data_IF_729376622142
#
_entry.id   IF_729376622142
#
_cell.length_a   1.000
_cell.length_b   1.000
_cell.length_c   1.000
_cell.angle_alpha   90.00
_cell.angle_beta   90.00
_cell.angle_gamma   90.00
#
_symmetry.space_group_name_H-M   'P 1'
#
loop_
_entity.id
_entity.type
_entity.pdbx_description
1 polymer ?
#
# COMPACT_ATOMS: atom_id res chain seq x y z
N UNK A 1 -20.39 15.97 19.57
CA UNK A 1 -20.77 15.65 18.07
C UNK A 1 -20.61 13.94 18.21
N UNK A 2 -21.52 13.83 17.92
CA UNK A 2 -21.58 12.01 18.46
C UNK A 2 -22.86 11.07 17.89
N UNK A 3 -22.80 11.74 16.64
CA UNK A 3 -24.10 10.93 15.59
C UNK A 3 -23.52 10.14 14.99
N UNK A 4 -24.22 8.70 14.79
CA UNK A 4 -24.12 7.99 13.87
C UNK A 4 -24.43 8.15 12.24
N UNK A 5 -25.45 9.24 12.17
CA UNK A 5 -25.67 10.25 10.93
C UNK A 5 -24.82 11.25 10.16
N UNK A 6 -23.41 11.52 11.16
CA UNK A 6 -22.38 12.60 10.12
C UNK A 6 -22.55 11.98 9.01
N UNK A 7 -22.65 13.17 7.68
CA UNK A 7 -22.31 12.77 6.37
C UNK A 7 -21.18 12.04 6.39
N UNK A 8 -19.65 12.80 7.13
CA UNK A 8 -18.55 12.51 7.02
C UNK A 8 -18.05 10.71 7.32
N UNK A 9 -18.91 10.55 8.32
CA UNK A 9 -18.82 8.66 7.95
C UNK A 9 -19.07 7.91 6.66
N UNK A 10 -19.82 8.64 5.94
CA UNK A 10 -20.30 8.09 4.36
C UNK A 10 -19.69 8.04 3.89
N UNK A 11 -18.66 8.41 3.45
CA UNK A 11 -17.39 8.82 2.88
C UNK A 11 -15.80 7.29 3.10
N UNK A 12 -16.01 7.01 4.62
CA UNK A 12 -15.40 6.21 4.62
C UNK A 12 -16.16 4.49 4.57
N UNK A 13 -15.49 3.96 3.87
CA UNK A 13 -16.09 2.32 3.75
C UNK A 13 -15.34 1.21 4.55
N UNK A 14 -15.83 0.48 4.82
CA UNK A 14 -15.35 -0.74 5.94
C UNK A 14 -14.12 -0.96 5.14
N UNK A 15 -13.04 -1.50 5.94
CA UNK A 15 -11.68 -2.22 5.67
C UNK A 15 -12.30 -3.91 4.97
N UNK A 16 -11.20 -4.35 4.17
CA UNK A 16 -11.74 -5.61 3.71
C UNK A 16 -10.55 -6.69 4.54
N UNK A 17 -11.39 -8.19 4.78
CA UNK A 17 -10.46 -8.74 5.58
C UNK A 17 -9.22 -9.10 4.33
N UNK A 18 -7.70 -9.32 5.58
CA UNK A 18 -6.64 -9.66 4.59
C UNK A 18 -5.56 -8.02 4.97
N UNK A 19 -5.96 -7.06 4.78
CA UNK A 19 -5.32 -6.15 4.61
C UNK A 19 -5.42 -4.61 5.21
N UNK A 20 -6.77 -5.40 6.41
CA UNK A 20 -7.65 -4.49 7.50
C UNK A 20 -6.50 -2.81 7.72
N UNK A 21 -5.22 -3.87 8.33
CA UNK A 21 -4.06 -2.32 8.62
C UNK A 21 -4.26 -1.30 7.55
N UNK A 22 -3.20 -1.59 6.54
CA UNK A 22 -3.18 -1.11 5.27
C UNK A 22 -4.40 -0.24 4.89
N UNK A 23 -5.75 -1.04 4.59
CA UNK A 23 -6.65 -0.08 3.98
C UNK A 23 -7.05 0.92 5.50
N UNK A 24 -7.04 0.53 6.56
CA UNK A 24 -7.01 1.23 7.56
C UNK A 24 -6.44 3.02 7.53
N UNK A 25 -5.19 3.01 7.42
CA UNK A 25 -4.37 4.02 6.64
C UNK A 25 -4.92 4.47 5.90
N UNK A 26 -4.99 3.76 4.48
CA UNK A 26 -5.43 4.56 3.67
C UNK A 26 -6.58 5.38 3.55
N UNK A 27 -7.70 5.15 4.15
CA UNK A 27 -9.07 5.67 4.43
C UNK A 27 -9.04 6.44 5.12
N UNK A 28 -8.25 6.85 6.43
CA UNK A 28 -7.75 7.32 7.27
C UNK A 28 -6.95 8.90 6.54
N UNK A 29 -6.02 8.53 6.15
CA UNK A 29 -5.16 8.98 5.04
C UNK A 29 -6.10 10.41 3.88
N UNK A 30 -7.10 9.40 3.26
CA UNK A 30 -8.24 10.06 2.19
C UNK A 30 -8.93 10.68 2.99
N UNK A 31 -9.48 10.52 3.95
CA UNK A 31 -10.34 11.06 5.07
C UNK A 31 -9.83 12.85 5.51
N UNK A 32 -8.36 12.65 5.96
CA UNK A 32 -7.52 13.66 6.16
C UNK A 32 -7.40 14.60 5.38
N UNK A 33 -6.90 14.01 4.21
CA UNK A 33 -6.87 14.69 2.25
C UNK A 33 -8.08 15.59 1.91
N UNK A 34 -8.86 14.81 2.14
CA UNK A 34 -10.56 15.47 1.69
C UNK A 34 -11.12 16.18 2.80
N UNK A 35 -10.16 17.11 3.23
CA UNK A 35 -10.83 17.59 4.81
C UNK A 35 -12.21 16.87 5.58
N UNK A 36 -12.45 15.56 5.23
CA UNK A 36 -13.58 15.40 6.31
C UNK A 36 -12.95 15.04 7.27
N UNK A 37 -11.54 15.32 7.98
CA UNK A 37 -11.22 15.29 9.54
C UNK A 37 -10.50 16.53 8.75
N UNK A 38 -11.42 18.03 8.94
CA UNK A 38 -9.97 19.43 8.75
C UNK A 38 -8.65 19.45 9.86
N UNK A 39 -7.67 20.28 9.29
CA UNK A 39 -5.92 20.51 9.86
C UNK A 39 -6.52 20.86 11.36
N UNK A 40 -6.04 20.22 12.61
CA UNK A 40 -6.46 20.74 14.01
C UNK A 40 -7.90 19.56 14.36
N UNK A 41 -8.55 19.57 13.65
CA UNK A 41 -9.78 18.90 14.11
C UNK A 41 -9.44 17.22 15.07
N UNK A 42 -9.87 17.43 15.85
CA UNK A 42 -10.09 15.65 16.69
C UNK A 42 -10.49 15.13 16.05
N UNK A 43 -10.10 13.61 15.71
CA UNK A 43 -10.60 12.34 15.02
C UNK A 43 -11.64 11.71 16.38
N UNK A 44 -12.25 11.29 15.50
CA UNK A 44 -13.89 10.66 16.54
C UNK A 44 -12.85 9.41 17.42
N UNK A 45 -14.24 9.33 18.69
CA UNK A 45 -13.21 7.90 19.44
C UNK A 45 -12.84 6.95 18.93
N UNK A 46 -11.59 5.97 18.99
CA UNK A 46 -11.19 5.14 18.82
C UNK A 46 -12.32 3.73 18.45
N UNK A 47 -13.48 3.97 19.68
CA UNK A 47 -14.44 2.87 19.47
C UNK A 47 -14.86 2.75 18.17
N UNK A 48 -15.74 3.98 18.30
CA UNK A 48 -16.28 4.37 16.94
C UNK A 48 -15.65 4.52 15.36
N UNK A 49 -14.50 4.53 15.50
CA UNK A 49 -13.39 4.42 14.14
C UNK A 49 -13.27 2.95 13.76
N UNK A 50 -13.32 1.93 15.20
CA UNK A 50 -12.68 0.74 14.48
C UNK A 50 -13.84 0.27 14.26
N UNK A 51 -15.27 0.31 14.84
CA UNK A 51 -16.42 0.16 14.45
C UNK A 51 -16.83 0.27 12.96
N UNK A 52 -17.10 1.76 12.38
CA UNK A 52 -17.24 1.96 11.40
C UNK A 52 -16.33 1.50 10.15
N UNK A 53 -14.79 1.38 10.80
CA UNK A 53 -13.81 0.68 9.50
C UNK A 53 -14.15 -0.72 9.21
N UNK A 54 -14.86 -1.71 10.77
CA UNK A 54 -14.86 -2.63 10.57
C UNK A 54 -13.72 -3.28 11.02
N UNK A 55 -12.86 -3.07 11.41
CA UNK A 55 -11.64 -3.35 12.07
C UNK A 55 -11.47 -3.54 13.27
N UNK A 56 -10.38 -4.06 13.90
CA UNK A 56 -10.35 -3.97 15.75
C UNK A 56 -9.73 -3.00 15.78
N UNK A 57 -9.68 -2.58 17.58
CA UNK A 57 -9.21 -1.61 18.09
C UNK A 57 -7.87 -1.86 18.06
N UNK A 58 -7.44 -2.99 18.02
CA UNK A 58 -5.49 -3.10 17.99
C UNK A 58 -5.07 -2.14 16.26
N UNK A 59 -5.69 -3.01 15.49
CA UNK A 59 -5.57 -2.83 13.87
C UNK A 59 -5.74 -1.01 13.71
N UNK A 60 -6.82 -0.51 14.46
CA UNK A 60 -6.66 0.59 14.46
C UNK A 60 -5.81 1.94 14.61
N UNK A 61 -5.63 1.58 16.36
CA UNK A 61 -4.48 1.88 17.07
C UNK A 61 -2.79 2.13 16.59
N UNK A 62 -2.50 0.68 15.57
CA UNK A 62 -1.43 0.66 14.64
C UNK A 62 -1.26 1.68 13.88
N UNK A 63 -2.62 1.67 12.91
CA UNK A 63 -2.66 2.46 12.39
C UNK A 63 -2.44 4.10 12.35
N UNK A 64 -3.12 4.32 13.46
CA UNK A 64 -3.44 5.72 14.10
C UNK A 64 -1.87 6.06 14.51
N UNK A 65 -0.98 5.43 15.33
CA UNK A 65 0.14 4.99 15.73
C UNK A 65 1.19 5.81 14.28
N UNK A 66 1.27 5.16 13.28
CA UNK A 66 2.07 4.76 11.93
C UNK A 66 1.54 6.17 10.93
N UNK A 67 0.37 6.90 11.91
CA UNK A 67 0.17 8.48 11.24
C UNK A 67 0.23 9.51 11.94
N UNK A 68 0.59 9.05 13.30
CA UNK A 68 1.66 9.87 14.32
C UNK A 68 3.11 9.88 13.71
N UNK A 69 3.03 9.00 13.62
CA UNK A 69 4.85 8.98 13.18
C UNK A 69 5.07 9.34 11.22
N UNK A 70 3.97 9.25 10.80
CA UNK A 70 4.12 9.90 9.74
C UNK A 70 3.82 11.42 9.31
N UNK A 71 3.36 11.70 10.74
CA UNK A 71 3.18 13.41 11.17
C UNK A 71 1.74 13.91 10.54
N UNK A 72 0.94 12.87 10.22
CA UNK A 72 -0.22 13.31 9.99
C UNK A 72 -1.45 13.30 11.23
N UNK A 73 -1.03 12.67 12.33
CA UNK A 73 -1.64 13.01 13.34
C UNK A 73 -0.88 12.98 14.53
N UNK A 74 -1.67 13.52 15.84
CA UNK A 74 -1.25 14.07 17.17
C UNK A 74 -2.05 13.33 17.85
N UNK A 75 -1.16 12.39 18.97
CA UNK A 75 -2.21 11.32 20.17
C UNK A 75 -1.89 11.77 21.26
N UNK A 76 -2.69 12.24 21.67
CA UNK A 76 -2.68 12.58 23.45
C UNK A 76 -3.64 11.32 24.48
N UNK A 77 -2.71 11.10 25.32
CA UNK A 77 -2.86 9.93 26.09
C UNK A 77 -3.74 10.36 27.33
N UNK A 78 -5.15 9.74 28.04
CA UNK A 78 -5.31 10.32 29.06
C UNK A 78 -7.05 10.16 28.80
N UNK A 79 -7.45 10.35 29.75
CA UNK A 79 -9.17 10.51 30.48
C UNK A 79 -9.96 11.56 28.99
N UNK A 80 -9.06 12.66 28.27
CA UNK A 80 -9.53 13.50 27.32
C UNK A 80 -8.65 13.45 26.13
N UNK A 81 -7.50 12.14 26.28
CA UNK A 81 -6.61 12.15 24.64
C UNK A 81 -7.97 11.68 23.76
N UNK A 82 -7.26 11.38 22.22
CA UNK A 82 -7.66 11.61 21.23
C UNK A 82 -6.84 11.81 20.43
N UNK A 83 -6.83 11.22 19.15
CA UNK A 83 -6.03 11.44 17.79
C UNK A 83 -7.02 12.90 17.48
N UNK A 84 -5.76 13.73 17.26
CA UNK A 84 -5.84 15.37 16.17
C UNK A 84 -5.03 15.41 14.87
N UNK A 85 -6.33 15.89 13.81
CA UNK A 85 -5.28 15.91 12.95
C UNK A 85 -4.16 17.20 13.15
N UNK A 86 -2.98 17.04 12.33
CA UNK A 86 -2.12 18.14 12.53
C UNK A 86 -2.38 19.46 11.75
N UNK A 87 -1.99 20.45 12.76
CA UNK A 87 -2.56 21.69 12.10
C UNK A 87 -1.59 21.82 10.64
N UNK A 88 -0.24 21.54 10.33
CA UNK A 88 0.21 21.19 9.52
C UNK A 88 0.76 20.03 8.96
N UNK A 89 -0.36 19.49 7.91
CA UNK A 89 -0.15 18.16 7.24
C UNK A 89 1.38 18.30 6.78
N UNK A 90 2.14 17.01 6.60
CA UNK A 90 3.39 16.81 6.38
C UNK A 90 2.99 17.12 4.61
N UNK A 91 3.76 18.02 3.96
CA UNK A 91 4.27 18.49 2.73
C UNK A 91 4.95 17.26 1.99
N UNK A 92 4.76 16.84 0.76
CA UNK A 92 5.74 15.62 0.00
C UNK A 92 7.16 16.01 0.31
N UNK A 93 8.01 15.31 1.28
CA UNK A 93 9.57 15.28 1.37
C UNK A 93 10.08 15.17 -0.29
N UNK A 94 10.86 16.56 -0.73
CA UNK A 94 11.56 16.23 -1.56
C UNK A 94 11.83 15.19 -3.17
N UNK A 95 10.93 15.28 -3.73
CA UNK A 95 10.78 15.44 -5.31
C UNK A 95 9.94 16.28 -5.90
N UNK A 96 10.71 17.00 -6.66
CA UNK A 96 9.15 17.70 -7.39
C UNK A 96 8.37 17.34 -8.09
N UNK A 97 8.66 15.62 -8.83
CA UNK A 97 8.33 15.44 -9.72
C UNK A 97 6.84 14.94 -9.04
N UNK A 98 5.51 15.29 -9.18
CA UNK A 98 4.49 14.67 -8.72
C UNK A 98 4.00 13.10 -9.66
N UNK A 99 4.08 12.42 -9.07
CA UNK A 99 3.85 10.80 -9.61
C UNK A 99 2.02 10.64 -10.08
N UNK A 100 1.79 10.74 -11.35
CA UNK A 100 0.54 11.18 -12.08
C UNK A 100 -0.09 9.55 -11.22
N UNK A 101 -1.42 9.90 -11.41
CA UNK A 101 -2.47 8.60 -10.74
C UNK A 101 -1.63 7.24 -11.92
N UNK A 102 -2.04 7.66 -13.08
CA UNK A 102 -1.74 6.79 -13.91
C UNK A 102 -0.47 6.21 -14.44
N UNK A 103 0.39 6.77 -13.18
CA UNK A 103 2.37 6.16 -13.57
C UNK A 103 1.73 5.27 -12.07
N UNK A 104 0.79 5.59 -10.97
CA UNK A 104 1.10 4.64 -9.90
C UNK A 104 -0.17 3.26 -10.23
N UNK A 105 -0.92 3.96 -10.83
CA UNK A 105 -1.89 2.63 -11.18
C UNK A 105 -1.20 1.54 -12.46
N UNK A 106 -0.46 2.00 -13.09
CA UNK A 106 0.48 1.40 -14.06
C UNK A 106 1.15 0.23 -13.15
N UNK A 107 2.04 0.80 -12.62
CA UNK A 107 2.71 -0.34 -11.92
C UNK A 107 2.11 -1.03 -10.94
N UNK A 108 1.17 -0.65 -10.60
CA UNK A 108 -0.02 -1.50 -9.39
C UNK A 108 -0.41 -2.80 -10.30
N UNK A 109 -0.65 -2.20 -11.46
CA UNK A 109 -1.50 -3.18 -12.19
C UNK A 109 -0.70 -4.34 -12.79
N UNK A 110 0.20 -3.71 -13.29
CA UNK A 110 1.60 -4.91 -13.75
C UNK A 110 1.80 -5.69 -12.53
N UNK A 111 2.68 -5.27 -11.46
CA UNK A 111 2.54 -5.66 -10.47
C UNK A 111 1.50 -6.56 -10.21
N UNK A 112 0.64 -6.96 -9.85
CA UNK A 112 -0.83 -7.63 -9.64
C UNK A 112 -0.97 -8.85 -10.50
N UNK A 113 -0.64 -8.41 -11.82
CA UNK A 113 -0.63 -9.81 -12.92
C UNK A 113 1.45 -10.48 -13.07
N UNK A 114 2.08 -10.06 -12.56
CA UNK A 114 3.28 -10.81 -12.90
C UNK A 114 3.88 -11.79 -11.27
N UNK A 115 3.64 -10.89 -10.04
CA UNK A 115 4.13 -11.61 -9.37
C UNK A 115 3.17 -12.70 -8.77
N UNK A 116 1.98 -12.26 -8.69
CA UNK A 116 1.09 -13.67 -8.50
C UNK A 116 0.98 -14.96 -9.61
N UNK A 117 1.47 -14.63 -10.43
CA UNK A 117 1.80 -15.50 -11.70
C UNK A 117 3.21 -16.36 -11.25
N UNK A 118 4.22 -15.42 -10.57
CA UNK A 118 5.28 -16.22 -10.35
C UNK A 118 5.11 -17.06 -8.99
N UNK A 119 4.40 -16.12 -8.06
CA UNK A 119 4.44 -17.35 -7.03
C UNK A 119 3.38 -18.51 -7.31
N UNK A 120 2.50 -18.62 -8.19
CA UNK A 120 1.66 -19.84 -8.57
C UNK A 120 2.59 -20.71 -9.29
N UNK A 121 3.23 -20.42 -10.00
CA UNK A 121 4.58 -21.12 -10.79
C UNK A 121 5.90 -21.82 -10.37
N UNK A 122 6.05 -21.07 -9.72
CA UNK A 122 6.72 -21.06 -8.48
C UNK A 122 6.59 -22.56 -7.73
N UNK A 123 5.33 -23.03 -7.12
CA UNK A 123 4.48 -23.38 -6.46
C UNK A 123 4.35 -24.75 -7.10
N UNK A 124 3.90 -24.70 -8.73
CA UNK A 124 3.65 -25.84 -9.68
C UNK A 124 5.14 -26.55 -10.11
N UNK A 125 6.11 -25.94 -9.64
CA UNK A 125 7.63 -26.67 -10.12
C UNK A 125 7.74 -27.38 -8.83
N UNK A 126 8.83 -28.54 -8.80
CA UNK A 126 9.22 -29.56 -8.34
C UNK A 126 10.57 -28.33 -7.76
N UNK A 127 10.10 -27.93 -5.89
CA UNK A 127 11.24 -27.58 -5.88
C UNK A 127 12.76 -27.77 -5.24
N UNK A 128 13.75 -27.44 -5.94
CA UNK A 128 14.97 -27.56 -5.94
C UNK A 128 15.81 -27.59 -4.44
N UNK A 129 16.48 -28.43 -4.32
CA UNK A 129 17.53 -27.81 -3.16
C UNK A 129 17.83 -26.32 -3.02
N UNK A 130 18.45 -25.92 -4.00
CA UNK A 130 19.01 -25.01 -4.14
C UNK A 130 18.05 -23.51 -4.53
N UNK A 131 16.86 -23.80 -4.76
CA UNK A 131 15.65 -23.30 -4.86
C UNK A 131 14.96 -22.89 -3.08
N UNK A 132 14.72 -24.02 -2.78
CA UNK A 132 14.48 -23.76 -1.56
C UNK A 132 15.49 -23.35 0.01
N UNK A 133 16.79 -23.45 -0.62
CA UNK A 133 18.03 -22.66 0.17
C UNK A 133 17.79 -21.16 -0.21
N UNK A 134 17.43 -20.92 -1.53
CA UNK A 134 17.75 -19.32 -1.92
C UNK A 134 16.27 -18.77 -1.40
N UNK A 135 15.00 -19.40 -1.41
CA UNK A 135 13.70 -18.76 -0.59
C UNK A 135 14.00 -18.69 0.82
N UNK A 136 14.76 -19.63 1.10
CA UNK A 136 14.52 -19.40 3.25
C UNK A 136 15.10 -18.58 3.60
N UNK A 137 16.55 -18.04 2.77
CA UNK A 137 17.63 -17.36 3.44
C UNK A 137 17.31 -16.14 2.81
N UNK A 138 16.14 -15.64 1.70
CA UNK A 138 15.84 -14.48 1.48
C UNK A 138 14.57 -14.19 2.24
N UNK A 139 13.60 -14.88 2.96
CA UNK A 139 12.92 -14.81 3.74
C UNK A 139 13.56 -14.23 4.97
N UNK A 140 14.54 -15.23 5.32
CA UNK A 140 15.53 -15.03 6.86
C UNK A 140 15.44 -13.69 6.82
N UNK A 141 16.60 -13.21 5.53
CA UNK A 141 17.12 -11.82 5.87
C UNK A 141 16.21 -10.52 5.80
N UNK A 142 14.70 -10.93 5.19
CA UNK A 142 13.70 -9.54 5.13
C UNK A 142 13.26 -10.14 6.46
N UNK A 143 13.00 -10.86 7.25
CA UNK A 143 12.60 -10.94 8.35
C UNK A 143 13.57 -10.43 9.55
N UNK A 144 14.86 -10.32 9.10
CA UNK A 144 15.75 -9.62 10.38
C UNK A 144 16.22 -8.28 9.78
N UNK A 145 15.42 -7.62 8.70
CA UNK A 145 16.00 -6.26 8.03
C UNK A 145 15.85 -5.12 8.93
N UNK A 146 16.52 -4.24 9.38
CA UNK A 146 16.69 -2.81 9.78
C UNK A 146 15.90 -2.03 8.94
N UNK A 147 15.50 -0.87 8.98
CA UNK A 147 14.46 0.08 8.52
C UNK A 147 15.47 0.40 7.02
N UNK A 148 16.69 0.75 7.11
CA UNK A 148 16.81 0.82 6.34
C UNK A 148 17.56 -0.45 4.81
N UNK A 149 17.92 -1.71 5.24
CA UNK A 149 17.74 -2.41 4.36
C UNK A 149 16.33 -3.03 4.35
N UNK A 150 15.20 -2.91 4.80
CA UNK A 150 13.97 -3.77 4.33
C UNK A 150 13.94 -3.93 2.85
N UNK A 151 14.03 -2.47 2.51
CA UNK A 151 12.93 -2.59 1.18
C UNK A 151 14.22 -3.04 -0.04
N UNK A 152 15.30 -2.82 0.07
CA UNK A 152 15.73 -4.53 -0.94
C UNK A 152 16.03 -5.73 -0.59
N UNK A 153 15.97 -5.95 0.84
CA UNK A 153 15.68 -7.59 0.62
C UNK A 153 14.17 -8.13 0.41
N UNK A 154 13.32 -7.58 0.68
CA UNK A 154 12.02 -7.35 0.80
C UNK A 154 11.90 -7.47 -1.28
N UNK A 155 12.63 -6.91 -2.06
CA UNK A 155 13.04 -7.19 -3.05
C UNK A 155 13.56 -8.28 -3.75
N UNK A 156 14.41 -8.70 -3.13
CA UNK A 156 15.12 -10.06 -2.99
C UNK A 156 14.69 -11.21 -2.97
N UNK A 157 13.72 -11.01 -1.80
CA UNK A 157 12.54 -12.15 -1.61
C UNK A 157 11.50 -12.07 -2.57
N UNK A 158 11.06 -11.18 -3.68
CA UNK A 158 10.27 -11.20 -4.52
C UNK A 158 11.00 -11.93 -6.09
N UNK A 159 12.14 -11.13 -6.12
CA UNK A 159 13.07 -12.03 -7.43
C UNK A 159 13.14 -13.71 -6.70
N UNK A 160 13.34 -14.32 -5.69
CA UNK A 160 13.48 -15.32 -5.39
C UNK A 160 12.88 -16.04 -5.81
N UNK A 161 11.26 -16.06 -4.94
CA UNK A 161 10.06 -16.53 -5.66
C UNK A 161 10.20 -16.66 -7.24
N UNK A 162 9.95 -15.40 -7.96
CA UNK A 162 9.94 -15.37 -9.67
C UNK A 162 11.28 -16.37 -9.85
N UNK A 163 12.61 -16.10 -9.17
CA UNK A 163 13.52 -17.37 -10.25
C UNK A 163 13.21 -18.27 -9.66
N UNK A 164 12.42 -18.96 -8.48
CA UNK A 164 11.75 -20.94 -8.81
C UNK A 164 10.79 -21.22 -9.12
N UNK A 165 10.08 -19.96 -10.51
CA UNK A 165 8.89 -20.21 -11.39
C UNK A 165 9.94 -20.43 -12.52
N UNK A 166 10.89 -20.64 -12.76
CA UNK A 166 11.88 -21.63 -13.99
C UNK A 166 11.64 -20.40 -14.89
N UNK A 167 10.89 -19.31 -14.84
CA UNK A 167 10.89 -19.08 -16.36
C UNK A 167 11.68 -17.57 -16.32
N UNK A 168 13.14 -17.01 -16.98
CA UNK A 168 13.91 -16.51 -16.82
C UNK A 168 13.14 -14.91 -16.99
N UNK A 169 12.43 -14.43 -17.96
CA UNK A 169 11.39 -13.66 -18.68
C UNK A 169 10.28 -13.43 -17.65
N UNK A 170 9.90 -14.07 -17.10
CA UNK A 170 8.93 -14.16 -16.13
C UNK A 170 9.83 -13.37 -14.31
N UNK A 171 11.03 -13.42 -14.29
CA UNK A 171 12.06 -12.90 -12.96
C UNK A 171 12.23 -11.86 -13.08
N UNK A 172 12.52 -11.11 -14.58
CA UNK A 172 13.15 -9.84 -15.15
C UNK A 172 11.80 -8.96 -15.21
N UNK A 173 10.67 -9.40 -15.09
CA UNK A 173 9.39 -8.38 -15.58
C UNK A 173 9.14 -8.81 -13.37
N UNK A 174 9.41 -9.37 -13.57
CA UNK A 174 9.14 -8.90 -11.47
C UNK A 174 10.52 -7.71 -11.00
N UNK A 175 11.50 -8.10 -11.32
CA UNK A 175 12.36 -7.31 -11.05
C UNK A 175 12.33 -6.22 -11.90
N UNK A 176 11.53 -5.83 -12.67
CA UNK A 176 11.17 -3.95 -13.21
C UNK A 176 9.71 -3.66 -12.32
N UNK A 177 8.81 -4.90 -11.93
CA UNK A 177 7.82 -4.33 -11.31
C UNK A 177 8.63 -3.77 -10.02
N UNK A 178 9.54 -4.97 -8.89
CA UNK A 178 10.22 -4.03 -7.79
C UNK A 178 10.93 -2.91 -7.81
N UNK A 179 11.55 -2.95 -9.20
CA UNK A 179 12.51 -1.76 -9.17
C UNK A 179 11.40 -0.20 -9.12
N UNK A 180 10.39 -0.58 -9.86
CA UNK A 180 9.15 0.68 -9.97
C UNK A 180 8.68 1.24 -8.74
N UNK A 181 8.11 -0.05 -8.32
CA UNK A 181 7.59 -0.28 -6.36
C UNK A 181 8.10 0.34 -5.42
N UNK A 182 9.64 0.25 -5.47
CA UNK A 182 10.81 0.45 -4.60
C UNK A 182 11.07 2.04 -4.79
N UNK A 183 10.74 2.85 -6.32
CA UNK A 183 10.86 4.08 -6.58
C UNK A 183 9.82 4.57 -5.78
N UNK A 184 8.46 3.87 -5.87
CA UNK A 184 7.50 4.77 -5.21
C UNK A 184 7.87 4.49 -3.52
N UNK A 185 7.82 3.37 -2.73
CA UNK A 185 8.17 3.56 -1.48
C UNK A 185 8.75 3.99 -1.12
N UNK A 186 10.00 4.55 -1.59
CA UNK A 186 10.43 5.47 -1.05
C UNK A 186 10.15 7.12 -1.26
N UNK A 187 8.62 7.06 -1.21
CA UNK A 187 8.61 8.63 -1.64
C UNK A 187 7.67 8.41 -0.46
N UNK A 188 6.98 7.70 0.77
CA UNK A 188 6.21 7.29 1.84
C UNK A 188 7.34 6.97 2.76
N UNK A 189 6.31 7.19 3.80
CA UNK A 189 7.12 7.12 5.48
C UNK A 189 7.07 5.55 5.46
N UNK A 190 8.51 5.19 6.47
CA UNK A 190 8.66 3.56 6.91
C UNK A 190 7.53 3.41 7.74
N UNK A 191 6.66 2.57 7.73
CA UNK A 191 5.26 1.68 8.75
C UNK A 191 6.17 0.43 9.24
N UNK A 192 6.46 0.92 10.45
CA UNK A 192 7.22 0.06 11.56
C UNK A 192 5.94 -1.49 11.57
N UNK A 193 4.72 -1.01 11.80
CA UNK A 193 3.54 -2.21 11.84
C UNK A 193 3.60 -2.92 10.89
N UNK A 194 3.71 -2.05 9.36
CA UNK A 194 3.13 -2.41 8.52
C UNK A 194 4.19 -3.26 7.60
N UNK A 195 5.31 -3.32 8.27
CA UNK A 195 6.80 -4.51 7.92
C UNK A 195 6.48 -5.69 9.01
N UNK A 196 5.60 -5.89 10.03
CA UNK A 196 5.82 -7.08 10.91
C UNK A 196 4.12 -7.94 9.86
N UNK A 197 3.17 -7.22 9.51
CA UNK A 197 2.14 -7.13 8.70
C UNK A 197 2.93 -8.17 7.37
N UNK A 198 3.44 -7.50 6.41
CA UNK A 198 4.24 -8.10 5.34
C UNK A 198 5.02 -9.33 5.36
N UNK A 199 6.19 -9.11 6.83
CA UNK A 199 6.62 -10.82 6.75
C UNK A 199 6.28 -11.79 7.47
N UNK A 200 4.27 -11.50 8.20
CA UNK A 200 3.70 -12.94 8.16
C UNK A 200 3.19 -13.74 6.90
N UNK A 201 2.88 -12.05 5.85
CA UNK A 201 2.58 -12.56 4.47
C UNK A 201 3.50 -13.24 3.42
N UNK A 202 4.94 -12.80 3.65
CA UNK A 202 6.09 -13.37 3.56
C UNK A 202 6.26 -14.49 3.53
N UNK A 203 6.03 -14.77 4.71
CA UNK A 203 6.05 -16.23 5.36
C UNK A 203 4.85 -17.22 5.38
N UNK A 204 4.03 -16.97 4.79
CA UNK A 204 2.90 -17.47 4.16
C UNK A 204 2.87 -18.00 2.93
N UNK A 205 2.99 -17.09 1.87
CA UNK A 205 3.69 -17.29 0.36
C UNK A 205 4.30 -18.04 0.30
N UNK A 206 6.14 -18.02 1.50
CA UNK A 206 7.12 -18.95 1.00
C UNK A 206 6.70 -20.07 1.06
N UNK A 207 5.46 -20.41 2.50
CA UNK A 207 5.10 -21.57 2.79
C UNK A 207 4.33 -22.28 1.81
N UNK A 208 3.36 -21.65 0.94
CA UNK A 208 2.62 -21.78 0.11
C UNK A 208 3.71 -22.36 -1.44
N UNK A 209 4.60 -22.02 -1.77
CA UNK A 209 5.44 -22.23 -2.89
C UNK A 209 6.00 -23.51 -2.35
N UNK A 210 6.91 -23.94 -1.13
CA UNK A 210 7.51 -24.63 -0.88
C UNK A 210 6.67 -26.03 -0.55
N UNK A 211 5.32 -25.62 -0.21
CA UNK A 211 4.29 -26.94 -0.47
C UNK A 211 3.62 -27.04 -1.37
N UNK A 212 3.76 -27.25 -2.37
CA UNK A 212 3.71 -27.26 -3.48
C UNK A 212 2.32 -26.64 -3.75
N UNK A 213 1.42 -25.78 -3.34
CA UNK A 213 0.02 -25.55 -3.27
C UNK A 213 -0.09 -24.09 -4.32
N UNK A 214 -0.24 -24.02 -5.76
CA UNK A 214 0.03 -22.70 -6.21
C UNK A 214 -1.20 -21.86 -6.01
N UNK A 215 -2.58 -22.38 -6.24
CA UNK A 215 -3.38 -21.32 -5.74
C UNK A 215 -3.49 -20.43 -4.44
N UNK A 216 -2.64 -21.53 -3.62
CA UNK A 216 -2.70 -20.77 -1.98
C UNK A 216 -1.38 -19.64 -2.79
N UNK A 217 -0.75 -20.10 -3.25
CA UNK A 217 1.06 -19.49 -3.26
C UNK A 217 -0.37 -18.34 -4.14
N UNK A 218 -0.73 -17.77 -5.27
CA UNK A 218 -1.32 -16.78 -5.88
C UNK A 218 -2.09 -15.94 -4.87
N UNK A 219 -3.04 -16.56 -4.21
CA UNK A 219 -3.84 -16.24 -3.54
C UNK A 219 -2.94 -15.02 -2.24
N UNK A 220 -2.07 -15.86 -1.45
CA UNK A 220 -1.07 -15.01 -0.42
C UNK A 220 -0.24 -13.83 -1.13
N UNK A 221 0.41 -14.19 -2.20
CA UNK A 221 0.93 -13.07 -2.96
C UNK A 221 -0.15 -12.00 -3.23
N UNK A 222 -1.27 -12.20 -3.99
CA UNK A 222 -1.91 -10.95 -4.19
C UNK A 222 -2.81 -10.42 -3.02
N UNK A 223 -3.17 -10.99 -1.86
CA UNK A 223 -3.51 -10.59 -0.64
C UNK A 223 -2.39 -9.22 -0.04
N UNK A 224 -0.82 -9.85 -0.48
CA UNK A 224 0.15 -9.01 -0.24
C UNK A 224 0.25 -7.76 -0.92
N UNK A 225 0.24 -8.08 -2.04
CA UNK A 225 0.25 -6.89 -3.12
C UNK A 225 -0.68 -5.40 -3.12
N UNK A 226 -1.97 -6.37 -2.83
CA UNK A 226 -3.53 -5.24 -2.70
C UNK A 226 -2.75 -4.31 -1.24
N UNK A 227 -2.19 -4.85 -0.35
CA UNK A 227 -1.66 -4.12 1.14
C UNK A 227 -0.98 -3.21 0.69
N UNK A 228 0.24 -3.88 0.05
CA UNK A 228 1.35 -2.51 -0.31
C UNK A 228 0.42 -1.57 -1.34
N UNK A 229 -0.57 -1.71 -2.00
CA UNK A 229 -0.96 -0.70 -3.45
C UNK A 229 -1.84 0.03 -2.91
N UNK A 230 -2.73 -0.56 -1.22
CA UNK A 230 -3.64 0.78 -0.33
C UNK A 230 -2.81 1.70 0.16
N UNK A 231 -1.93 1.27 0.68
CA UNK A 231 -0.79 2.34 1.38
C UNK A 231 0.06 3.31 0.40
N UNK A 232 0.54 2.90 -1.24
CA UNK A 232 0.86 3.40 -1.98
C UNK A 232 -0.57 4.83 -2.83
N UNK A 233 -1.73 4.04 -2.85
CA UNK A 233 -2.62 4.95 -3.25
C UNK A 233 -2.78 5.90 -2.05
N UNK A 234 -3.06 5.72 -0.92
CA UNK A 234 -3.07 6.70 0.41
C UNK A 234 -2.48 7.27 0.65
N UNK A 235 -0.69 7.31 0.52
CA UNK A 235 0.48 8.48 0.84
C UNK A 235 0.30 9.06 -0.72
N UNK A 236 0.25 8.59 -1.83
CA UNK A 236 0.99 9.20 -3.40
C UNK A 236 -0.32 9.99 -4.04
N UNK A 237 -1.37 9.58 -3.76
CA UNK A 237 -2.46 9.90 -4.79
C UNK A 237 -3.50 10.57 -3.59
N UNK A 238 -3.63 12.08 -4.66
CA UNK A 238 -4.41 13.66 -4.22
C UNK A 238 -5.87 13.58 -5.10
N UNK A 239 -6.81 12.79 -5.03
CA UNK A 239 -8.05 13.17 -5.42
C UNK A 239 -8.19 14.54 -6.10
N UNK A 240 -7.89 15.58 -5.14
CA UNK A 240 -8.47 16.75 -5.41
C UNK A 240 -7.20 17.71 -6.53
N UNK A 241 -6.08 17.06 -6.83
CA UNK A 241 -5.61 17.18 -7.78
C UNK A 241 -5.48 16.58 -9.14
N UNK A 242 -6.32 14.99 -8.98
CA UNK A 242 -6.50 14.24 -10.25
C UNK A 242 -7.30 15.17 -11.02
N UNK A 243 -8.66 15.50 -10.48
CA UNK A 243 -9.94 16.17 -11.12
C UNK A 243 -9.12 17.06 -11.53
N UNK A 244 -8.62 18.05 -11.40
CA UNK A 244 -8.00 19.11 -11.89
C UNK A 244 -7.48 18.80 -13.19
N UNK A 245 -6.25 18.08 -12.68
CA UNK A 245 -5.45 17.49 -14.22
C UNK A 245 -6.34 17.02 -15.23
N UNK A 246 -7.06 16.15 -14.88
CA UNK A 246 -8.05 15.21 -15.96
C UNK A 246 -9.03 16.24 -16.80
N UNK A 247 -9.24 17.30 -15.83
CA UNK A 247 -10.15 18.43 -16.31
C UNK A 247 -9.20 19.32 -17.27
N UNK A 248 -8.23 19.84 -16.91
CA UNK A 248 -7.19 20.22 -17.77
C UNK A 248 -6.73 19.80 -19.00
N UNK A 249 -6.70 18.74 -19.05
CA UNK A 249 -6.57 17.86 -19.96
C UNK A 249 -7.68 17.41 -20.98
N UNK A 250 -8.76 17.55 -20.69
CA UNK A 250 -10.19 17.24 -21.33
C UNK A 250 -10.11 18.63 -22.05
N UNK A 251 -9.89 19.77 -21.19
CA UNK A 251 -10.23 21.39 -22.07
C UNK A 251 -9.32 21.42 -23.14
N UNK A 252 -7.50 20.96 -22.68
CA UNK A 252 -6.52 20.92 -23.87
C UNK A 252 -6.80 20.70 -24.99
N UNK A 253 -7.48 19.31 -25.04
CA UNK A 253 -8.23 18.19 -25.79
C UNK A 253 -8.98 18.41 -27.13
N UNK A 254 -10.38 19.43 -26.28
CA UNK A 254 -11.48 20.14 -26.66
C UNK A 254 -10.86 21.14 -27.83
N UNK A 255 -9.89 21.96 -27.43
CA UNK A 255 -9.29 23.15 -27.66
C UNK A 255 -8.80 23.10 -29.16
N UNK A 256 -8.10 21.62 -28.99
CA UNK A 256 -6.60 20.99 -30.25
C UNK A 256 -7.17 20.62 -31.35
N UNK A 257 -9.27 20.42 -31.18
CA UNK A 257 -10.11 19.34 -31.70
C UNK A 257 -10.70 20.66 -32.79
N UNK A 258 -11.21 22.00 -32.09
CA UNK A 258 -11.79 22.96 -32.47
C UNK A 258 -11.09 23.83 -33.36
N UNK A 259 -9.43 23.95 -33.32
CA UNK A 259 -8.40 24.23 -34.13
C UNK A 259 -8.34 23.74 -35.49
N UNK A 260 -8.21 22.08 -34.69
CA UNK A 260 -8.09 21.69 -36.44
C UNK A 260 -8.97 21.10 -37.23
N UNK A 261 -10.70 21.64 -37.00
CA UNK A 261 -11.78 21.47 -37.62
C UNK A 261 -11.92 22.63 -38.41
N UNK A 262 -11.46 23.94 -37.85
CA UNK A 262 -11.63 25.20 -38.20
C UNK A 262 -10.57 25.64 -39.51
N UNK A 263 -9.53 24.59 -40.01
CA UNK A 263 -8.59 24.70 -40.86
C UNK A 263 -8.85 24.03 -42.13
#
# INVERSE_FOLDING_TARGET
MDDPGDPAFRLIQPARRGNAFEETVERLLHAIKLGVFPAGSRLPPERYLAEHLGVSRSTLRDGLADLQTAGYLTVQRGRYGGATVSASLPTRGGSPAVLRRAEVEDVLAFRAVVEPGAARLAAELVCTEESRRSLLGALEAVAGADAARYRPLDARLHLAIAEAAGSPSLALAVAQARSRTNDMLDRIPFLAVNINHSNRQHAAIVKAVLGGNPERAQAEMTAHLEGTAALLRGFLLDEAQDEAQDEAQDEAQDGAQDEAAGA
#
